data_IF_511289669456
#
_entry.id   IF_511289669456
#
_cell.length_a   1.000
_cell.length_b   1.000
_cell.length_c   1.000
_cell.angle_alpha   90.00
_cell.angle_beta   90.00
_cell.angle_gamma   90.00
#
_symmetry.space_group_name_H-M   'P 1'
#
loop_
_entity.id
_entity.type
_entity.pdbx_description
1 polymer ?
#
# COMPACT_ATOMS: atom_id res chain seq x y z
N UNK A 1 4.32 0.46 33.33
CA UNK A 1 3.99 2.24 33.59
C UNK A 1 3.94 3.22 32.53
N UNK A 2 3.10 3.91 31.85
CA UNK A 2 3.10 4.61 30.81
C UNK A 2 4.50 6.30 31.47
N UNK A 3 5.53 6.20 30.52
CA UNK A 3 6.46 7.16 30.68
C UNK A 3 6.62 7.94 29.81
N UNK A 4 6.60 9.52 30.11
CA UNK A 4 6.64 10.31 28.94
C UNK A 4 6.98 10.04 27.49
N UNK A 5 8.53 9.09 27.53
CA UNK A 5 9.07 8.57 26.40
C UNK A 5 7.74 7.79 25.60
N UNK A 6 7.09 6.87 25.84
CA UNK A 6 6.04 5.98 25.38
C UNK A 6 5.01 7.00 25.65
N UNK A 7 4.59 8.23 26.07
CA UNK A 7 2.99 8.76 25.83
C UNK A 7 3.92 10.05 23.89
N UNK A 8 5.18 10.70 23.99
CA UNK A 8 5.89 10.80 23.22
C UNK A 8 5.42 10.04 21.98
N UNK A 9 6.30 8.72 21.80
CA UNK A 9 6.19 8.36 20.85
C UNK A 9 4.46 7.57 20.52
N UNK A 10 3.99 7.39 21.51
CA UNK A 10 2.13 7.18 21.07
C UNK A 10 1.71 8.48 20.20
N UNK A 11 2.27 9.54 20.41
CA UNK A 11 2.20 10.59 19.91
C UNK A 11 2.05 10.77 18.51
N UNK A 12 3.85 10.26 18.27
CA UNK A 12 4.06 10.39 16.98
C UNK A 12 3.31 9.27 15.98
N UNK A 13 3.32 8.22 16.54
CA UNK A 13 2.69 7.17 15.97
C UNK A 13 0.92 7.74 15.30
N UNK A 14 0.10 8.26 16.35
CA UNK A 14 -1.08 8.64 15.96
C UNK A 14 -1.33 9.77 14.98
N UNK A 15 -0.19 10.53 14.54
CA UNK A 15 -0.32 12.02 13.40
C UNK A 15 0.64 11.23 12.32
N UNK A 16 1.61 9.92 12.61
CA UNK A 16 2.08 9.74 11.05
C UNK A 16 1.49 8.41 10.86
N UNK A 17 2.30 7.69 11.29
CA UNK A 17 2.00 6.14 10.62
C UNK A 17 0.25 5.45 10.49
N UNK A 18 -0.07 5.55 11.76
CA UNK A 18 -1.70 5.75 12.48
C UNK A 18 -2.53 5.99 10.85
N UNK A 19 -1.99 7.38 10.65
CA UNK A 19 -2.50 7.88 9.29
C UNK A 19 -2.77 6.93 8.21
N UNK A 20 -1.16 6.68 7.87
CA UNK A 20 -0.75 5.90 6.96
C UNK A 20 -1.74 3.85 6.76
N UNK A 21 -1.84 3.81 8.08
CA UNK A 21 -2.60 2.66 8.22
C UNK A 21 -3.75 2.53 7.85
N UNK A 22 -4.83 3.93 7.93
CA UNK A 22 -5.95 3.98 7.74
C UNK A 22 -6.49 4.57 6.66
N UNK A 23 -5.72 5.24 5.85
CA UNK A 23 -5.39 5.80 4.44
C UNK A 23 -7.33 5.32 3.66
N UNK A 24 -7.47 4.10 3.97
CA UNK A 24 -8.71 3.56 2.93
C UNK A 24 -9.43 2.67 4.47
N UNK A 25 -9.12 3.77 5.29
CA UNK A 25 -10.58 2.93 6.80
C UNK A 25 -11.18 4.02 6.91
N UNK A 26 -12.48 4.45 6.74
CA UNK A 26 -12.98 5.67 7.08
C UNK A 26 -13.63 5.68 8.63
N UNK A 27 -13.56 4.15 9.63
CA UNK A 27 -13.59 4.23 10.74
C UNK A 27 -12.06 4.44 11.64
N UNK A 28 -11.07 4.70 10.98
CA UNK A 28 -10.02 5.22 11.41
C UNK A 28 -9.16 4.41 12.65
N UNK A 29 -9.26 2.57 12.33
CA UNK A 29 -9.53 1.51 13.21
C UNK A 29 -8.36 1.81 14.11
N UNK A 30 -6.55 2.08 13.46
CA UNK A 30 -5.79 1.90 13.79
C UNK A 30 -5.71 3.26 14.35
N UNK A 31 -5.72 4.64 14.35
CA UNK A 31 -6.20 5.91 14.83
C UNK A 31 -7.02 6.11 16.19
N UNK A 32 -8.06 5.14 16.21
CA UNK A 32 -9.06 5.98 17.05
C UNK A 32 -8.83 3.89 18.26
N UNK A 33 -9.20 3.16 17.59
CA UNK A 33 -9.76 1.44 18.57
C UNK A 33 -8.26 1.16 18.77
N UNK A 34 -7.25 0.87 18.03
CA UNK A 34 -5.95 0.27 18.55
C UNK A 34 -5.04 1.55 19.10
N UNK A 35 -5.22 2.70 19.19
CA UNK A 35 -4.38 3.63 20.27
C UNK A 35 -5.35 3.66 21.90
N UNK A 36 -6.89 3.13 21.95
CA UNK A 36 -7.20 3.12 23.15
C UNK A 36 -6.55 1.26 24.00
N UNK A 37 -6.32 0.59 22.55
CA UNK A 37 -5.83 -0.79 22.84
C UNK A 37 -4.43 -0.59 23.70
N UNK A 38 -3.67 0.52 22.89
CA UNK A 38 -2.00 0.13 23.04
C UNK A 38 -1.85 0.02 24.85
N UNK A 39 -2.33 1.29 25.94
CA UNK A 39 -1.93 1.06 27.30
C UNK A 39 -2.13 -0.19 28.12
N UNK A 40 -2.93 -0.84 27.93
CA UNK A 40 -3.47 -2.26 28.64
C UNK A 40 -2.36 -3.12 28.29
N UNK A 41 -2.61 -3.15 26.71
CA UNK A 41 -1.78 -4.22 25.97
C UNK A 41 -0.09 -4.39 26.38
N UNK A 42 0.55 -4.62 26.66
CA UNK A 42 1.96 -4.74 25.88
C UNK A 42 2.93 -5.09 25.09
N UNK A 43 1.99 -6.12 24.35
CA UNK A 43 2.41 -6.44 22.94
C UNK A 43 2.01 -4.67 21.86
N UNK A 44 1.06 -4.79 22.13
CA UNK A 44 0.46 -3.22 21.30
C UNK A 44 1.11 -2.17 21.62
N UNK A 45 1.51 -1.88 23.03
CA UNK A 45 2.43 -0.49 23.51
C UNK A 45 3.68 -0.69 23.32
N UNK A 46 4.49 -1.69 23.30
CA UNK A 46 5.84 -2.03 22.73
C UNK A 46 5.79 -1.92 21.03
N UNK A 47 5.06 -2.41 19.93
CA UNK A 47 4.90 -2.56 18.48
C UNK A 47 4.64 -1.37 17.90
N UNK A 48 3.35 -0.20 18.90
CA UNK A 48 3.64 1.07 18.52
C UNK A 48 4.96 1.78 19.10
N UNK A 49 5.23 1.33 20.05
CA UNK A 49 6.51 2.46 20.50
C UNK A 49 7.96 2.15 19.70
N UNK A 50 8.27 1.05 19.10
CA UNK A 50 8.99 0.28 18.21
C UNK A 50 8.70 1.21 17.13
N UNK A 51 7.88 1.12 16.26
CA UNK A 51 7.30 1.37 14.93
C UNK A 51 7.90 3.12 15.38
N UNK A 52 6.95 3.55 15.97
CA UNK A 52 6.91 5.29 16.10
C UNK A 52 8.47 5.61 16.42
N UNK A 53 9.38 4.95 17.27
CA UNK A 53 10.63 5.63 17.58
C UNK A 53 11.80 4.97 15.69
N UNK A 54 11.42 3.73 15.46
CA UNK A 54 11.84 3.64 14.14
C UNK A 54 11.54 4.55 13.35
N UNK A 55 10.78 5.42 12.75
CA UNK A 55 9.78 6.07 11.85
C UNK A 55 11.00 7.27 12.41
N UNK A 56 10.73 8.32 13.73
CA UNK A 56 11.55 9.10 14.21
C UNK A 56 13.01 9.06 13.62
N UNK A 57 13.83 7.63 13.89
CA UNK A 57 15.57 7.43 13.59
C UNK A 57 16.01 7.78 12.13
N UNK A 58 14.92 7.57 11.27
CA UNK A 58 14.65 7.49 10.29
C UNK A 58 14.28 9.06 9.45
N UNK A 59 13.49 9.97 9.71
CA UNK A 59 13.59 11.34 9.67
C UNK A 59 13.97 12.17 10.60
N UNK A 60 15.04 11.98 11.82
CA UNK A 60 15.44 12.51 12.66
C UNK A 60 16.59 12.21 13.32
N UNK A 61 16.59 11.86 14.72
CA UNK A 61 18.07 11.61 15.15
C UNK A 61 18.18 10.03 15.06
N UNK A 62 19.05 9.54 14.48
CA UNK A 62 19.09 8.05 13.92
C UNK A 62 19.71 7.69 15.62
N UNK A 63 20.23 8.49 15.97
CA UNK A 63 21.20 7.69 17.16
C UNK A 63 20.67 7.75 18.16
N UNK A 64 19.94 8.86 18.58
CA UNK A 64 18.80 8.86 19.67
C UNK A 64 17.57 7.36 19.52
N UNK A 65 16.88 7.35 18.71
CA UNK A 65 15.52 6.51 18.32
C UNK A 65 15.93 5.39 17.49
N UNK A 66 16.85 5.18 17.20
CA UNK A 66 17.04 3.40 16.73
C UNK A 66 17.35 2.75 17.70
N UNK A 67 18.52 2.89 19.19
CA UNK A 67 18.46 2.16 19.80
C UNK A 67 16.99 1.64 21.25
N UNK A 68 16.10 2.95 20.79
CA UNK A 68 14.80 2.82 21.30
C UNK A 68 13.93 1.62 20.74
N UNK A 69 14.28 2.42 19.23
CA UNK A 69 13.16 0.95 18.45
C UNK A 69 13.02 -0.08 18.04
N UNK A 70 14.73 -0.32 18.27
CA UNK A 70 15.22 -2.24 18.70
C UNK A 70 14.73 -2.47 20.01
N UNK A 71 14.88 -1.59 21.26
CA UNK A 71 14.85 -1.93 22.40
C UNK A 71 13.08 -2.79 22.44
N UNK A 72 12.22 -1.74 22.61
CA UNK A 72 10.94 -1.80 21.94
C UNK A 72 10.80 -2.96 20.78
N UNK A 73 10.77 -2.79 19.96
CA UNK A 73 11.02 -3.91 18.60
C UNK A 73 11.10 -5.85 19.71
N UNK A 74 12.37 -5.46 20.38
CA UNK A 74 12.49 -7.01 20.78
C UNK A 74 11.60 -7.26 21.42
N UNK A 75 11.36 -6.38 23.06
CA UNK A 75 10.19 -7.08 23.68
C UNK A 75 8.52 -7.16 22.63
N UNK A 76 8.46 -6.29 21.93
CA UNK A 76 7.09 -6.82 20.69
C UNK A 76 7.04 -8.28 20.28
N UNK A 77 8.45 -8.72 19.99
CA UNK A 77 8.74 -9.97 19.31
C UNK A 77 8.74 -11.17 20.11
N UNK A 78 9.52 -11.13 21.38
CA UNK A 78 9.27 -11.65 22.46
C UNK A 78 8.05 -11.93 22.98
N UNK A 79 6.84 -10.92 23.27
CA UNK A 79 5.38 -10.93 23.44
C UNK A 79 4.56 -11.64 22.40
N UNK A 80 4.85 -11.68 21.26
CA UNK A 80 4.31 -11.87 19.85
C UNK A 80 4.33 -13.59 19.87
N UNK A 81 5.94 -14.19 20.03
CA UNK A 81 6.24 -15.22 20.26
C UNK A 81 5.17 -16.23 21.41
N UNK A 82 5.52 -15.70 22.53
CA UNK A 82 4.89 -16.23 23.69
C UNK A 82 2.89 -16.11 23.01
N UNK A 83 2.42 -15.72 22.66
CA UNK A 83 1.10 -15.11 22.09
C UNK A 83 0.57 -16.42 20.99
N UNK A 84 1.24 -16.69 20.30
CA UNK A 84 1.61 -17.95 19.39
C UNK A 84 1.30 -19.08 19.60
N UNK A 85 2.37 -19.23 20.58
CA UNK A 85 2.58 -20.46 21.37
C UNK A 85 1.09 -20.72 22.28
N UNK A 86 0.45 -19.58 22.72
CA UNK A 86 -0.84 -19.70 23.38
C UNK A 86 -1.76 -19.86 22.50
N UNK A 87 -2.10 -21.06 22.21
CA UNK A 87 -3.67 -20.93 21.04
C UNK A 87 -5.16 -20.60 21.71
N UNK A 88 -5.97 -20.47 21.13
CA UNK A 88 -6.39 -19.72 19.98
C UNK A 88 -7.45 -18.45 20.65
N UNK A 89 -7.08 -17.60 21.78
CA UNK A 89 -8.76 -16.84 22.22
C UNK A 89 -7.96 -15.55 21.46
N UNK A 90 -7.08 -15.37 21.40
CA UNK A 90 -6.25 -13.95 21.58
C UNK A 90 -5.59 -13.25 19.84
N UNK A 91 -6.59 -14.36 18.92
CA UNK A 91 -5.95 -14.11 17.52
C UNK A 91 -5.97 -12.43 16.59
N UNK A 92 -6.64 -11.83 17.35
CA UNK A 92 -7.21 -10.20 17.02
C UNK A 92 -6.12 -9.28 17.47
N UNK A 93 -5.38 -9.96 18.34
CA UNK A 93 -4.40 -9.16 19.08
C UNK A 93 -2.83 -9.89 18.35
N UNK A 94 -3.10 -10.88 17.64
CA UNK A 94 -1.61 -11.84 16.87
C UNK A 94 -2.03 -11.01 15.66
N UNK A 95 -3.08 -10.86 14.86
CA UNK A 95 -2.88 -10.49 13.38
C UNK A 95 -2.62 -9.14 13.67
N UNK A 96 -2.87 -8.14 14.83
CA UNK A 96 -2.64 -6.83 14.81
C UNK A 96 -1.10 -6.26 15.01
N UNK A 97 -0.94 -6.75 16.08
CA UNK A 97 1.12 -7.46 16.91
C UNK A 97 1.77 -7.84 15.39
N UNK A 98 1.41 -8.74 14.32
CA UNK A 98 2.03 -9.08 13.23
C UNK A 98 1.75 -7.63 12.27
N UNK A 99 0.60 -7.10 12.04
CA UNK A 99 0.89 -6.26 10.90
C UNK A 99 1.63 -5.22 11.76
N UNK A 100 1.78 -4.18 12.61
CA UNK A 100 2.61 -3.92 13.26
C UNK A 100 3.91 -3.64 13.64
N UNK A 101 4.42 -5.16 13.84
CA UNK A 101 6.01 -5.87 13.63
C UNK A 101 6.31 -5.66 12.21
N UNK A 102 5.50 -6.52 11.37
CA UNK A 102 5.76 -6.02 9.66
C UNK A 102 5.95 -4.72 9.31
N UNK A 103 5.18 -4.24 9.67
CA UNK A 103 5.49 -2.36 9.60
C UNK A 103 6.79 -2.15 9.62
N UNK A 104 7.22 -2.19 11.10
CA UNK A 104 8.68 -2.29 11.46
C UNK A 104 9.35 -2.71 10.97
N UNK A 105 9.71 -3.58 10.49
CA UNK A 105 10.33 -3.95 9.47
C UNK A 105 11.04 -3.77 8.34
N UNK A 106 9.48 -3.07 7.63
CA UNK A 106 9.39 -2.53 6.82
C UNK A 106 9.93 -1.00 5.99
N UNK A 107 9.94 -0.66 7.53
CA UNK A 107 11.09 0.54 8.01
C UNK A 107 12.18 0.56 7.92
N UNK A 108 12.33 -1.07 8.98
CA UNK A 108 13.76 -1.03 9.54
C UNK A 108 14.83 -1.38 8.70
N UNK A 109 14.64 -2.87 7.78
CA UNK A 109 15.04 -3.72 6.95
C UNK A 109 14.38 -4.38 5.49
N UNK A 110 14.24 -2.90 5.02
CA UNK A 110 13.26 -3.91 3.57
C UNK A 110 14.09 -4.87 3.11
N UNK A 111 13.43 -5.77 2.47
CA UNK A 111 14.17 -7.09 1.60
C UNK A 111 13.58 -8.15 2.36
N UNK A 112 14.23 -9.44 2.66
CA UNK A 112 14.31 -10.84 2.50
C UNK A 112 13.89 -10.77 4.00
N UNK A 113 14.14 -10.16 4.72
CA UNK A 113 13.86 -10.50 6.38
C UNK A 113 12.28 -10.13 6.21
N UNK A 114 12.21 -8.89 6.14
CA UNK A 114 10.22 -7.94 5.86
C UNK A 114 9.50 -9.50 4.77
N UNK A 115 10.23 -9.63 3.83
CA UNK A 115 9.55 -11.19 3.19
C UNK A 115 9.48 -12.33 3.58
N UNK A 116 10.13 -12.68 4.65
CA UNK A 116 9.77 -13.44 5.29
C UNK A 116 8.67 -13.62 6.36
N UNK A 117 8.62 -12.56 7.04
CA UNK A 117 7.76 -12.14 8.00
C UNK A 117 6.20 -11.72 7.32
N UNK A 118 6.20 -10.92 6.54
CA UNK A 118 4.99 -10.74 5.76
C UNK A 118 4.28 -12.46 5.19
N UNK A 119 5.09 -13.03 4.70
CA UNK A 119 4.64 -14.89 4.69
C UNK A 119 4.18 -15.42 5.95
N UNK A 120 4.94 -14.91 7.10
CA UNK A 120 4.03 -15.40 8.38
C UNK A 120 2.62 -14.45 8.71
N UNK A 121 2.64 -13.46 8.16
CA UNK A 121 1.68 -12.70 8.68
C UNK A 121 0.26 -12.75 7.68
N UNK A 122 1.08 -13.65 6.14
CA UNK A 122 -0.52 -14.22 5.35
C UNK A 122 -0.95 -15.47 6.23
N UNK A 123 0.15 -16.45 6.99
CA UNK A 123 -0.92 -17.42 7.40
C UNK A 123 -1.75 -17.24 8.80
N UNK A 124 -1.65 -16.31 9.83
CA UNK A 124 -2.54 -15.83 10.40
C UNK A 124 -3.51 -15.02 9.83
N UNK A 125 -3.45 -14.43 8.77
CA UNK A 125 -4.74 -13.44 7.54
C UNK A 125 -5.71 -14.46 7.24
N UNK A 126 -5.05 -15.80 6.72
CA UNK A 126 -5.19 -16.76 6.08
C UNK A 126 -6.21 -17.52 7.39
N UNK A 127 -6.10 -18.10 8.20
CA UNK A 127 -6.07 -18.85 9.36
C UNK A 127 -7.72 -17.91 9.73
N UNK A 128 -7.40 -17.11 10.06
CA UNK A 128 -8.72 -15.67 10.44
C UNK A 128 -9.57 -15.61 9.59
N UNK A 129 -9.55 -16.13 8.25
CA UNK A 129 -10.67 -15.46 7.11
C UNK A 129 -10.48 -13.95 7.15
N UNK A 130 -9.25 -13.18 7.99
CA UNK A 130 -9.35 -11.63 8.16
C UNK A 130 -10.14 -10.99 7.41
N UNK A 131 -10.81 -10.96 5.92
CA UNK A 131 -11.38 -10.27 5.17
C UNK A 131 -12.45 -10.11 5.38
N UNK A 132 -12.91 -11.26 5.85
CA UNK A 132 -14.25 -11.37 6.11
C UNK A 132 -15.02 -11.41 7.40
N UNK A 133 -13.71 -11.08 8.49
CA UNK A 133 -14.06 -10.99 10.26
C UNK A 133 -15.13 -10.11 10.32
N UNK A 134 -15.87 -10.71 11.34
CA UNK A 134 -16.64 -9.87 12.34
C UNK A 134 -15.95 -8.87 12.95
N UNK A 135 -14.66 -8.98 13.30
CA UNK A 135 -13.49 -7.62 14.08
C UNK A 135 -13.89 -6.60 12.96
N UNK A 136 -13.85 -5.09 13.24
CA UNK A 136 -13.81 -4.41 12.33
C UNK A 136 -11.64 -4.41 12.35
N UNK A 137 -11.39 -4.48 13.41
CA UNK A 137 -9.93 -4.34 14.03
C UNK A 137 -9.29 -5.52 13.01
N UNK A 138 -10.03 -6.62 13.22
CA UNK A 138 -9.21 -7.87 12.10
C UNK A 138 -9.36 -7.58 10.55
N UNK A 139 -10.18 -6.67 10.04
CA UNK A 139 -10.71 -6.32 8.74
C UNK A 139 -9.67 -5.02 8.63
N UNK A 140 -9.58 -4.00 9.01
CA UNK A 140 -9.01 -3.15 8.58
C UNK A 140 -7.50 -3.53 8.67
N UNK A 141 -7.16 -4.55 9.86
CA UNK A 141 -5.35 -5.22 10.01
C UNK A 141 -5.24 -6.24 8.20
N UNK A 142 -6.62 -6.90 8.22
CA UNK A 142 -6.60 -7.09 6.67
C UNK A 142 -6.23 -5.88 5.32
N UNK A 143 -6.72 -5.26 5.44
CA UNK A 143 -6.44 -4.14 4.30
C UNK A 143 -5.26 -3.66 4.37
N UNK A 144 -4.71 -3.39 5.39
CA UNK A 144 -3.38 -2.97 5.59
C UNK A 144 -2.60 -3.82 5.02
N UNK A 145 -2.77 -5.52 5.19
CA UNK A 145 -1.65 -6.49 4.79
C UNK A 145 -1.69 -6.27 2.90
N UNK A 146 -3.32 -6.37 2.65
CA UNK A 146 -3.48 -6.27 1.09
C UNK A 146 -2.20 -5.38 0.18
N UNK A 147 -2.55 -4.20 1.22
CA UNK A 147 -1.58 -3.25 0.37
C UNK A 147 0.46 -3.83 0.86
N UNK A 148 0.19 -4.08 1.59
CA UNK A 148 1.75 -4.30 2.34
C UNK A 148 2.13 -5.58 0.71
N UNK A 149 1.29 -6.86 0.83
CA UNK A 149 1.63 -7.47 -0.23
C UNK A 149 1.45 -7.40 -1.72
N UNK A 150 0.52 -5.99 -1.88
CA UNK A 150 0.53 -5.79 -3.21
C UNK A 150 1.81 -5.11 -3.48
N UNK A 151 2.48 -4.58 -2.65
CA UNK A 151 3.43 -3.58 -2.61
C UNK A 151 4.86 -4.51 -2.72
N UNK A 152 4.67 -5.78 -1.82
CA UNK A 152 5.71 -6.36 -1.89
C UNK A 152 5.72 -7.43 -3.37
N UNK A 153 4.48 -7.64 -3.85
CA UNK A 153 4.56 -8.82 -4.99
C UNK A 153 4.70 -7.95 -6.37
N UNK A 154 4.81 -6.66 -6.59
CA UNK A 154 5.37 -5.89 -7.11
C UNK A 154 6.94 -5.50 -7.55
N UNK A 155 7.99 -5.62 -5.89
CA UNK A 155 9.15 -5.81 -5.44
C UNK A 155 9.44 -6.83 -6.19
N UNK A 156 9.40 -8.28 -6.31
CA UNK A 156 9.41 -9.22 -6.50
C UNK A 156 8.92 -9.49 -7.93
N UNK A 157 8.26 -8.59 -8.30
CA UNK A 157 7.60 -8.71 -9.82
C UNK A 157 7.21 -10.51 -9.58
N UNK A 158 6.32 -11.11 -8.43
CA UNK A 158 5.72 -11.93 -8.75
C UNK A 158 3.90 -11.87 -8.34
N UNK A 159 3.48 -13.11 -8.14
CA UNK A 159 1.97 -12.31 -7.91
C UNK A 159 1.75 -12.62 -6.68
N UNK A 160 0.80 -12.34 -5.46
CA UNK A 160 0.24 -12.14 -4.32
C UNK A 160 0.29 -13.57 -3.59
N UNK A 161 0.81 -13.44 -2.50
CA UNK A 161 0.65 -15.00 -1.68
C UNK A 161 -0.50 -15.23 -1.27
N UNK A 162 -1.52 -14.46 -0.96
CA UNK A 162 -3.06 -14.27 -1.04
C UNK A 162 -3.85 -14.14 -2.18
N UNK A 163 -4.74 -15.44 -2.58
CA UNK A 163 -5.25 -14.97 -3.94
C UNK A 163 -6.19 -13.84 -3.44
N UNK A 164 -6.59 -12.89 -4.64
CA UNK A 164 -7.16 -11.58 -4.65
C UNK A 164 -8.83 -11.87 -5.05
N UNK A 165 -8.93 -13.32 -5.92
CA UNK A 165 -9.84 -13.16 -6.15
C UNK A 165 -11.26 -14.34 -4.76
N UNK A 166 -10.21 -14.47 -3.20
CA UNK A 166 -11.18 -14.65 -2.21
C UNK A 166 -11.08 -13.32 -1.44
N UNK A 167 -10.96 -11.72 -1.90
CA UNK A 167 -11.10 -10.71 -1.22
C UNK A 167 -12.38 -10.01 -1.26
N UNK A 168 -13.20 -9.48 -0.71
CA UNK A 168 -14.44 -8.71 -0.06
C UNK A 168 -14.99 -8.21 -2.00
N UNK A 169 -15.61 -8.61 -2.73
CA UNK A 169 -16.10 -7.62 -3.64
C UNK A 169 -17.54 -6.89 -2.93
N UNK A 170 -17.08 -5.74 -3.27
CA UNK A 170 -18.10 -4.24 -3.28
C UNK A 170 -18.91 -4.34 -3.73
N UNK A 171 -20.47 -4.01 -3.49
CA UNK A 171 -21.15 -3.47 -4.34
C UNK A 171 -20.87 -1.95 -4.44
N UNK A 172 -20.67 -1.21 -5.30
CA UNK A 172 -19.84 0.13 -5.54
C UNK A 172 -21.36 0.78 -6.56
N UNK A 173 -22.23 0.05 -6.66
CA UNK A 173 -23.34 0.39 -7.58
C UNK A 173 -24.47 1.01 -7.09
N UNK A 174 -24.46 1.41 -5.53
CA UNK A 174 -25.37 2.04 -4.90
C UNK A 174 -25.24 3.56 -4.73
N UNK A 175 -26.22 4.22 -4.28
CA UNK A 175 -26.48 5.92 -4.26
C UNK A 175 -25.27 6.32 -3.44
N UNK A 176 -25.41 5.86 -2.08
CA UNK A 176 -24.10 6.27 -1.30
C UNK A 176 -23.14 5.63 -0.68
N UNK A 177 -22.44 4.81 -1.82
CA UNK A 177 -21.24 3.74 -1.60
C UNK A 177 -20.09 4.03 -0.51
N UNK A 178 -19.68 3.45 0.40
CA UNK A 178 -18.94 3.62 0.96
C UNK A 178 -17.44 4.16 0.72
N UNK A 179 -16.86 5.41 0.94
CA UNK A 179 -15.67 5.70 0.28
C UNK A 179 -14.11 4.31 0.59
N UNK A 180 -14.52 3.94 1.55
CA UNK A 180 -13.55 2.89 1.96
C UNK A 180 -13.66 1.18 1.28
N UNK A 181 -15.31 1.10 0.55
CA UNK A 181 -15.41 -0.33 -0.25
C UNK A 181 -14.45 0.63 -1.76
N UNK A 182 -15.09 1.74 -2.17
CA UNK A 182 -14.07 1.80 -3.53
C UNK A 182 -13.19 1.68 -3.71
N UNK A 183 -11.92 2.58 -2.05
CA UNK A 183 -10.18 2.15 -2.39
C UNK A 183 -10.03 1.04 -1.92
N UNK A 184 -10.56 0.34 -1.46
CA UNK A 184 -10.19 -1.26 -1.30
C UNK A 184 -10.47 -2.22 -2.30
N UNK A 185 -11.63 -2.02 -3.38
CA UNK A 185 -12.07 -2.29 -4.51
C UNK A 185 -10.74 -2.16 -5.31
N UNK A 186 -10.16 -1.36 -5.54
CA UNK A 186 -9.10 -0.90 -6.20
C UNK A 186 -7.88 -1.68 -5.88
N UNK A 187 -7.61 -1.94 -4.83
CA UNK A 187 -6.55 -2.49 -4.32
C UNK A 187 -6.61 -3.82 -4.72
N UNK A 188 -7.81 -4.53 -4.60
CA UNK A 188 -8.15 -5.92 -5.23
C UNK A 188 -7.91 -5.62 -6.65
N UNK A 189 -8.61 -4.95 -7.29
CA UNK A 189 -8.50 -4.80 -8.62
C UNK A 189 -6.35 -4.60 -9.13
N UNK A 190 -5.86 -3.87 -8.44
CA UNK A 190 -4.46 -3.95 -8.52
C UNK A 190 -3.50 -5.08 -8.35
N UNK A 191 -4.12 -6.06 -7.39
CA UNK A 191 -3.63 -7.44 -6.96
C UNK A 191 -3.38 -7.93 -7.59
N UNK A 192 -5.19 -7.69 -8.71
CA UNK A 192 -5.46 -8.88 -9.32
C UNK A 192 -4.45 -8.74 -10.59
N UNK A 193 -3.96 -7.88 -10.82
CA UNK A 193 -3.46 -7.36 -12.04
C UNK A 193 -2.23 -7.80 -12.11
N UNK A 194 -1.83 -7.45 -10.65
CA UNK A 194 -0.21 -7.64 -10.08
C UNK A 194 0.24 -9.30 -10.45
N UNK A 195 -1.38 -10.33 -10.34
CA UNK A 195 -1.24 -11.82 -10.22
C UNK A 195 -1.06 -12.06 -11.85
N UNK A 196 -1.78 -11.83 -12.33
CA UNK A 196 -1.76 -11.75 -14.03
C UNK A 196 -0.90 -11.39 -14.50
N UNK A 197 -0.59 -10.21 -14.19
CA UNK A 197 1.27 -9.80 -15.12
C UNK A 197 2.56 -10.41 -14.41
N UNK A 198 2.20 -11.30 -13.76
CA UNK A 198 3.69 -11.84 -13.27
C UNK A 198 3.33 -13.53 -12.74
N UNK A 199 1.90 -13.93 -13.21
CA UNK A 199 1.48 -15.07 -13.11
C UNK A 199 3.05 -16.25 -13.94
N UNK A 200 2.95 -17.49 -14.22
CA UNK A 200 3.69 -18.37 -14.87
C UNK A 200 3.24 -18.07 -16.47
N UNK A 201 3.76 -17.98 -17.07
CA UNK A 201 3.38 -18.43 -18.80
C UNK A 201 3.53 -19.64 -19.77
N UNK A 202 2.93 -19.86 -20.07
CA UNK A 202 2.94 -21.15 -21.32
C UNK A 202 1.47 -20.69 -22.62
N UNK A 203 2.15 -21.07 -23.45
CA UNK A 203 1.54 -21.03 -24.85
C UNK A 203 -0.20 -21.12 -24.96
N UNK A 204 -1.00 -22.21 -23.92
CA UNK A 204 -2.11 -22.46 -23.63
C UNK A 204 -2.78 -21.13 -22.75
N UNK A 205 -1.67 -20.83 -21.98
CA UNK A 205 -1.80 -19.59 -21.00
C UNK A 205 -1.90 -18.29 -21.91
N UNK A 206 -0.97 -18.02 -22.69
CA UNK A 206 -1.11 -16.69 -23.51
C UNK A 206 -2.24 -15.76 -23.91
N UNK A 207 -3.35 -17.14 -24.42
CA UNK A 207 -4.67 -16.90 -24.95
C UNK A 207 -5.37 -16.53 -24.00
N UNK A 208 -5.42 -17.08 -22.95
CA UNK A 208 -6.32 -16.98 -21.63
C UNK A 208 -6.03 -15.47 -20.99
N UNK A 209 -4.78 -15.17 -20.93
CA UNK A 209 -4.54 -14.24 -20.25
C UNK A 209 -4.51 -13.05 -21.09
N UNK A 210 -4.31 -12.80 -22.37
CA UNK A 210 -5.05 -11.71 -23.04
C UNK A 210 -6.42 -11.47 -22.71
N UNK A 211 -7.10 -12.62 -22.54
CA UNK A 211 -8.80 -12.45 -22.47
C UNK A 211 -8.53 -11.78 -21.21
N UNK A 212 -7.98 -12.46 -20.08
CA UNK A 212 -7.96 -11.90 -18.49
C UNK A 212 -7.55 -11.18 -18.41
N UNK A 213 -6.57 -10.07 -18.98
CA UNK A 213 -5.89 -8.56 -19.10
C UNK A 213 -7.53 -7.96 -19.81
N UNK A 214 -8.17 -8.19 -20.64
CA UNK A 214 -8.97 -7.69 -21.19
C UNK A 214 -10.46 -7.23 -20.28
N UNK A 215 -10.20 -8.40 -19.82
CA UNK A 215 -11.82 -8.49 -18.54
C UNK A 215 -11.53 -7.34 -17.53
N UNK A 216 -9.94 -7.71 -17.18
CA UNK A 216 -9.90 -6.73 -15.59
C UNK A 216 -9.17 -5.38 -16.90
N UNK A 217 -9.30 -4.83 -17.31
CA UNK A 217 -8.96 -3.54 -18.21
C UNK A 217 -10.83 -3.42 -18.41
N UNK A 218 -12.09 -3.58 -18.90
CA UNK A 218 -13.00 -3.58 -18.21
C UNK A 218 -13.27 -3.35 -16.82
N UNK A 219 -13.14 -4.15 -16.24
CA UNK A 219 -13.67 -3.88 -14.35
C UNK A 219 -12.92 -2.88 -14.44
N UNK A 220 -11.84 -2.48 -14.33
CA UNK A 220 -10.61 -0.93 -14.08
C UNK A 220 -11.47 -0.20 -14.37
N UNK A 221 -12.18 0.10 -15.90
CA UNK A 221 -12.72 0.85 -16.63
C UNK A 221 -14.09 1.59 -16.16
N UNK A 222 -14.70 0.75 -15.39
CA UNK A 222 -15.94 0.49 -14.90
C UNK A 222 -16.30 0.66 -13.62
N UNK A 223 -15.12 0.82 -12.84
CA UNK A 223 -14.93 1.46 -11.42
C UNK A 223 -14.30 2.79 -11.76
N UNK A 224 -13.52 3.33 -12.52
CA UNK A 224 -12.90 4.34 -12.65
C UNK A 224 -14.51 5.58 -13.11
N UNK A 225 -15.47 4.85 -14.13
CA UNK A 225 -16.19 5.11 -14.36
C UNK A 225 -17.63 5.33 -13.58
N UNK A 226 -17.63 4.46 -12.48
CA UNK A 226 -18.90 4.49 -11.44
C UNK A 226 -18.34 5.77 -10.38
N UNK A 227 -17.36 5.78 -9.93
CA UNK A 227 -16.74 6.61 -9.40
C UNK A 227 -16.82 8.32 -9.42
N UNK A 228 -17.84 8.50 -8.08
CA UNK A 228 -18.27 10.10 -8.41
C UNK A 228 -16.88 11.25 -8.74
N UNK A 229 -17.44 11.90 -9.65
CA UNK A 229 -17.00 13.08 -9.99
C UNK A 229 -16.04 13.66 -9.10
N UNK A 230 -16.85 14.28 -7.71
CA UNK A 230 -15.95 14.59 -7.02
C UNK A 230 -14.74 14.04 -5.92
N UNK A 231 -14.77 12.90 -6.41
CA UNK A 231 -13.43 11.79 -5.87
C UNK A 231 -12.50 11.66 -6.94
N UNK A 232 -12.48 12.17 -8.10
CA UNK A 232 -11.11 12.03 -9.05
C UNK A 232 -10.66 13.22 -9.10
N UNK A 233 -10.94 13.78 -8.37
CA UNK A 233 -10.09 15.19 -8.26
C UNK A 233 -10.44 16.10 -9.41
N UNK A 234 -10.13 17.40 -9.04
CA UNK A 234 -9.70 18.76 -10.17
C UNK A 234 -8.86 19.51 -10.60
N UNK A 235 -8.64 18.88 -11.79
CA UNK A 235 -7.37 19.51 -12.73
C UNK A 235 -7.26 21.15 -12.43
N UNK A 236 -6.25 21.94 -12.41
CA UNK A 236 -6.20 22.81 -12.38
C UNK A 236 -4.17 23.22 -12.47
N UNK A 237 -4.04 24.43 -13.21
CA UNK A 237 -2.60 24.63 -13.62
C UNK A 237 -2.03 25.45 -12.25
N UNK A 238 -1.24 25.14 -12.00
CA UNK A 238 0.22 25.73 -10.95
C UNK A 238 1.10 26.56 -11.58
N UNK A 239 1.81 27.79 -11.71
CA UNK A 239 3.46 27.38 -12.05
C UNK A 239 3.76 27.22 -13.27
N UNK A 240 2.71 26.80 -14.57
CA UNK A 240 2.64 26.37 -15.45
C UNK A 240 2.62 24.80 -15.46
N UNK A 241 2.61 24.08 -14.35
CA UNK A 241 2.50 22.63 -14.54
C UNK A 241 0.85 22.56 -14.23
N UNK A 242 0.40 21.28 -14.25
CA UNK A 242 -0.32 20.44 -14.37
C UNK A 242 -0.82 19.83 -12.92
N UNK A 243 -1.80 20.29 -12.40
CA UNK A 243 -1.80 19.64 -11.00
C UNK A 243 -3.50 19.02 -10.67
N UNK A 244 -3.85 18.32 -9.65
CA UNK A 244 -4.65 18.03 -9.08
C UNK A 244 -5.08 18.24 -7.60
N UNK A 245 -6.31 18.89 -7.89
CA UNK A 245 -6.91 18.98 -6.17
C UNK A 245 -7.83 17.50 -5.53
N UNK A 246 -7.33 16.91 -4.74
CA UNK A 246 -8.37 15.91 -3.96
C UNK A 246 -9.08 16.61 -2.77
N UNK A 247 -10.76 16.99 -2.67
CA UNK A 247 -10.92 17.06 -1.57
C UNK A 247 -11.30 15.79 -0.27
N UNK A 248 -10.85 14.93 -1.12
CA UNK A 248 -10.42 13.69 -0.06
C UNK A 248 -9.40 12.84 -0.56
N UNK A 249 -7.85 13.13 -0.06
CA UNK A 249 -6.72 12.89 -0.45
C UNK A 249 -6.68 11.57 -0.64
N UNK A 250 -7.54 10.42 -0.47
CA UNK A 250 -7.24 8.89 0.32
C UNK A 250 -7.68 8.63 -1.24
N UNK A 251 -8.48 9.51 -2.20
CA UNK A 251 -8.83 9.06 -3.64
C UNK A 251 -7.79 9.37 -4.60
N UNK A 252 -6.60 10.12 -4.14
CA UNK A 252 -5.25 10.46 -4.97
C UNK A 252 -4.77 9.29 -4.80
N UNK A 253 -4.62 8.47 -4.19
CA UNK A 253 -3.70 7.27 -3.88
C UNK A 253 -5.10 6.10 -4.52
N UNK A 254 -5.66 6.07 -4.77
CA UNK A 254 -6.68 5.31 -5.33
C UNK A 254 -6.60 5.52 -6.76
N UNK A 255 -6.71 6.36 -7.40
CA UNK A 255 -6.71 6.74 -8.36
C UNK A 255 -5.35 6.85 -9.21
N UNK A 256 -4.27 6.77 -8.25
CA UNK A 256 -2.77 6.46 -8.67
C UNK A 256 -3.23 4.71 -8.55
N UNK A 257 -3.12 3.66 -8.60
CA UNK A 257 -3.54 2.53 -8.12
C UNK A 257 -4.25 2.53 -9.43
N UNK A 258 -5.13 3.01 -9.75
CA UNK A 258 -5.88 2.90 -10.85
C UNK A 258 -4.84 2.72 -12.28
N UNK A 259 -4.27 3.80 -12.09
CA UNK A 259 -3.25 4.30 -13.15
C UNK A 259 -2.15 3.14 -13.61
N UNK A 260 -1.52 2.57 -12.11
CA UNK A 260 -0.96 1.68 -11.96
C UNK A 260 -1.28 0.33 -12.47
N UNK A 261 -2.50 0.01 -12.28
CA UNK A 261 -3.16 -1.17 -12.98
C UNK A 261 -3.03 -1.03 -14.25
N UNK A 262 -3.26 -0.23 -15.02
CA UNK A 262 -3.59 -0.16 -16.41
C UNK A 262 -2.38 0.36 -16.89
N UNK A 263 -1.40 0.63 -16.20
CA UNK A 263 -0.32 0.90 -16.95
C UNK A 263 0.92 -0.63 -17.18
N UNK A 264 0.66 -1.51 -15.57
CA UNK A 264 1.17 -2.77 -15.81
C UNK A 264 -0.22 -3.69 -17.17
N UNK A 265 -0.98 -3.82 -16.99
CA UNK A 265 -2.05 -4.07 -18.08
C UNK A 265 -1.54 -4.06 -19.56
N UNK A 266 -1.55 -2.56 -19.73
CA UNK A 266 -1.00 -2.54 -21.07
C UNK A 266 0.54 -2.53 -22.00
N UNK A 267 1.43 -2.33 -20.77
CA UNK A 267 2.70 -3.11 -20.98
C UNK A 267 2.51 -4.77 -20.74
N UNK A 268 1.95 -5.65 -20.43
CA UNK A 268 1.74 -7.09 -20.76
C UNK A 268 1.46 -7.12 -21.85
N UNK A 269 -0.02 -6.17 -22.67
CA UNK A 269 -0.12 -6.59 -23.02
C UNK A 269 0.77 -6.27 -24.61
N UNK A 270 1.45 -5.15 -24.54
CA UNK A 270 2.78 -4.93 -25.45
C UNK A 270 3.62 -6.59 -25.70
N UNK A 271 3.58 -6.95 -24.52
CA UNK A 271 4.54 -8.02 -24.51
C UNK A 271 3.60 -9.32 -24.97
N UNK A 272 2.67 -9.57 -24.63
CA UNK A 272 2.15 -10.87 -25.56
C UNK A 272 1.16 -10.76 -26.74
N UNK A 273 1.11 -9.60 -27.23
CA UNK A 273 0.48 -9.16 -28.82
C UNK A 273 1.56 -9.63 -29.94
N UNK A 274 0.90 -10.24 -30.99
CA UNK A 274 1.45 -10.87 -32.03
C UNK A 274 1.86 -9.87 -33.31
N UNK A 275 3.15 -9.52 -33.36
CA UNK A 275 3.12 -8.27 -34.47
C UNK A 275 3.31 -6.66 -34.01
N UNK A 276 3.26 -6.28 -35.42
CA UNK A 276 3.73 -4.47 -34.93
C UNK A 276 2.87 -3.66 -34.85
N UNK A 277 1.28 -4.64 -35.15
CA UNK A 277 0.10 -3.49 -34.79
C UNK A 277 -0.14 -3.32 -33.75
N UNK A 278 -0.57 -1.86 -33.35
CA UNK A 278 -0.80 -1.14 -32.35
C UNK A 278 0.19 -1.05 -30.85
N UNK A 279 1.02 -1.66 -30.91
CA UNK A 279 2.43 -1.74 -30.52
C UNK A 279 2.77 0.13 -29.76
N UNK A 280 2.53 0.86 -31.07
CA UNK A 280 2.58 2.49 -30.50
C UNK A 280 1.91 2.54 -29.62
N UNK A 281 0.28 2.45 -29.93
CA UNK A 281 -0.88 3.01 -29.17
C UNK A 281 -0.62 2.25 -27.44
N UNK A 282 -0.19 1.21 -27.49
CA UNK A 282 -0.03 0.41 -26.03
C UNK A 282 1.07 1.16 -25.63
N UNK A 283 2.55 1.65 -26.15
CA UNK A 283 3.51 2.25 -25.40
C UNK A 283 3.03 3.76 -24.78
N UNK A 284 2.21 4.44 -25.56
CA UNK A 284 1.46 5.63 -25.74
C UNK A 284 0.64 5.27 -24.37
N UNK A 285 -0.28 4.46 -24.19
CA UNK A 285 -1.48 4.24 -23.12
C UNK A 285 -0.27 3.87 -21.86
N UNK A 286 0.74 3.25 -21.83
CA UNK A 286 1.87 3.11 -20.95
C UNK A 286 2.40 4.44 -20.06
N UNK A 287 3.20 5.44 -21.35
CA UNK A 287 3.18 6.87 -21.18
C UNK A 287 2.51 7.59 -20.45
N UNK A 288 1.41 7.42 -20.95
CA UNK A 288 0.07 8.13 -20.19
C UNK A 288 -0.65 7.98 -19.09
N UNK A 289 -0.69 7.05 -18.62
CA UNK A 289 -0.57 5.89 -17.07
C UNK A 289 0.74 6.67 -16.35
N UNK A 290 1.74 6.27 -16.79
CA UNK A 290 2.75 7.03 -16.09
C UNK A 290 2.71 8.83 -15.85
N UNK A 291 2.74 9.28 -16.46
CA UNK A 291 2.73 10.19 -16.74
C UNK A 291 1.22 11.22 -15.63
N UNK A 292 0.07 10.11 -15.98
CA UNK A 292 -0.82 10.53 -14.10
C UNK A 292 -0.45 10.36 -13.11
N UNK A 293 -0.03 9.38 -12.85
CA UNK A 293 0.42 8.69 -11.43
C UNK A 293 1.69 9.83 -11.53
N UNK A 294 2.63 10.23 -12.12
CA UNK A 294 3.29 11.14 -11.57
C UNK A 294 2.72 12.77 -11.17
N UNK A 295 1.85 12.71 -12.08
CA UNK A 295 0.97 14.56 -11.99
C UNK A 295 0.30 14.67 -10.37
N UNK A 296 -0.51 12.87 -10.08
CA UNK A 296 -0.95 13.45 -8.97
C UNK A 296 -0.25 12.99 -8.06
N UNK A 297 1.11 12.76 -8.04
CA UNK A 297 1.81 12.17 -6.81
C UNK A 297 2.57 13.58 -6.64
N UNK A 298 2.72 14.48 -7.78
CA UNK A 298 3.41 15.85 -7.71
C UNK A 298 2.12 16.94 -6.99
N UNK A 299 1.49 16.44 -7.07
CA UNK A 299 -0.05 17.36 -6.80
C UNK A 299 -0.58 17.71 -4.80
N UNK A 300 0.76 17.27 -4.19
CA UNK A 300 0.77 17.97 -2.56
C UNK A 300 -0.09 16.85 -1.96
N UNK A 301 -0.29 15.70 -1.99
CA UNK A 301 -0.52 14.90 -1.23
C UNK A 301 0.05 14.28 0.07
N UNK A 302 -0.78 14.67 1.01
CA UNK A 302 -0.73 14.24 2.38
C UNK A 302 0.11 13.06 2.92
N UNK A 303 1.06 13.15 3.57
CA UNK A 303 1.65 11.54 3.79
C UNK A 303 0.73 10.25 4.04
N UNK A 304 -0.20 10.29 4.82
CA UNK A 304 -1.24 9.25 4.49
C UNK A 304 -1.40 8.56 3.13
N UNK A 305 -1.63 9.71 2.11
CA UNK A 305 -2.05 8.90 0.89
C UNK A 305 -0.70 8.72 0.26
N UNK A 306 0.49 9.70 0.71
CA UNK A 306 1.81 9.26 -0.40
C UNK A 306 2.53 7.89 -0.44
N UNK A 307 2.38 7.72 0.86
CA UNK A 307 3.36 6.49 1.34
C UNK A 307 2.53 5.19 0.11
N UNK A 308 1.29 5.10 -0.25
CA UNK A 308 0.34 4.46 -1.16
C UNK A 308 1.81 4.57 -2.31
N UNK A 309 1.43 5.82 -2.77
CA UNK A 309 1.83 5.69 -4.37
C UNK A 309 3.35 5.84 -4.50
N UNK A 310 4.17 5.60 -3.34
CA UNK A 310 5.66 5.36 -3.47
C UNK A 310 5.56 4.19 -4.69
N UNK A 311 5.34 3.21 -4.55
CA UNK A 311 5.37 1.76 -5.18
C UNK A 311 4.41 2.04 -6.37
N UNK A 312 3.81 2.95 -7.01
CA UNK A 312 3.70 3.17 -8.09
C UNK A 312 4.47 3.87 -8.71
N UNK A 313 4.80 5.01 -8.57
CA UNK A 313 5.59 6.46 -8.39
C UNK A 313 7.17 5.52 -8.98
N UNK A 314 7.66 4.70 -8.16
CA UNK A 314 8.80 3.93 -9.17
C UNK A 314 8.36 2.84 -10.26
N UNK A 315 7.09 2.81 -10.29
CA UNK A 315 7.03 1.77 -11.82
C UNK A 315 6.71 3.29 -12.80
N UNK A 316 5.99 4.11 -12.62
CA UNK A 316 5.62 4.93 -13.74
C UNK A 316 6.93 5.65 -14.15
N UNK A 317 8.66 6.58 -13.41
CA UNK A 317 9.61 6.62 -13.27
C UNK A 317 10.22 5.83 -14.68
N UNK A 318 10.19 4.46 -14.61
CA UNK A 318 10.64 3.71 -15.43
C UNK A 318 10.30 4.24 -16.70
N UNK A 319 8.99 4.10 -16.79
CA UNK A 319 7.94 4.29 -18.01
C UNK A 319 7.96 5.69 -19.00
N UNK A 320 7.83 6.38 -18.15
CA UNK A 320 7.53 7.89 -18.46
C UNK A 320 8.71 8.30 -19.64
N UNK A 321 8.49 9.04 -20.72
CA UNK A 321 9.17 8.98 -21.65
C UNK A 321 9.70 10.72 -21.48
N UNK A 322 8.91 11.48 -20.50
CA UNK A 322 9.14 12.90 -20.80
C UNK A 322 10.43 13.00 -19.21
N UNK A 323 11.23 13.74 -19.89
CA UNK A 323 12.53 13.04 -19.03
C UNK A 323 12.29 14.20 -17.41
N UNK A 324 11.55 15.07 -17.66
CA UNK A 324 11.46 16.63 -16.93
C UNK A 324 10.28 15.72 -15.78
N UNK A 325 9.63 15.63 -16.49
CA UNK A 325 8.56 14.87 -15.30
C UNK A 325 9.13 13.58 -14.71
N UNK A 326 10.41 13.01 -14.94
CA UNK A 326 10.74 11.70 -14.32
C UNK A 326 11.71 12.22 -13.74
N UNK A 327 12.96 13.41 -13.66
CA UNK A 327 13.39 13.90 -13.10
C UNK A 327 12.88 14.35 -11.67
N UNK A 328 11.53 15.37 -11.99
CA UNK A 328 10.49 16.03 -11.01
C UNK A 328 9.84 14.53 -9.96
N UNK A 329 10.09 13.86 -10.52
CA UNK A 329 9.16 12.34 -9.80
C UNK A 329 10.07 11.33 -8.85
N UNK A 330 11.81 11.98 -9.05
CA UNK A 330 12.96 11.67 -8.79
C UNK A 330 13.23 12.04 -7.13
N UNK A 331 12.78 13.14 -7.65
CA UNK A 331 13.32 14.53 -6.46
C UNK A 331 11.95 14.14 -5.38
N UNK A 332 10.88 14.07 -5.74
CA UNK A 332 10.00 13.66 -4.55
C UNK A 332 10.08 12.83 -4.59
N UNK A 333 10.44 11.65 -4.46
CA UNK A 333 10.90 9.87 -3.88
C UNK A 333 11.93 10.26 -2.55
N UNK A 334 12.63 10.99 -2.71
CA UNK A 334 13.94 11.58 -2.17
C UNK A 334 13.24 12.05 -1.09
N UNK A 335 12.05 13.66 -1.23
CA UNK A 335 11.79 14.32 0.02
C UNK A 335 10.08 13.20 0.63
N UNK A 336 9.91 12.31 0.01
CA UNK A 336 8.75 11.34 0.84
C UNK A 336 9.90 10.83 1.42
N UNK A 337 11.15 9.90 1.15
CA UNK A 337 11.88 9.23 1.92
C UNK A 337 12.52 10.17 3.14
N UNK A 338 12.80 11.07 2.76
CA UNK A 338 13.46 12.58 4.26
C UNK A 338 12.07 12.66 5.14
N UNK A 339 11.21 12.89 4.60
CA UNK A 339 9.92 13.54 5.33
C UNK A 339 9.49 12.21 6.13
N UNK A 340 9.73 11.46 5.84
CA UNK A 340 8.67 9.91 6.16
C UNK A 340 9.47 8.90 6.75
N UNK A 341 10.46 9.00 6.10
CA UNK A 341 11.29 7.66 6.49
C UNK A 341 11.36 6.29 5.40
N UNK A 342 10.48 6.33 4.95
CA UNK A 342 9.87 5.36 4.05
C UNK A 342 10.77 5.36 2.74
N UNK A 343 11.35 4.08 2.57
CA UNK A 343 12.58 3.34 1.69
C UNK A 343 12.53 3.72 0.41
N UNK A 344 12.74 4.68 -0.51
CA UNK A 344 12.31 4.36 -1.91
C UNK A 344 13.62 4.78 -3.01
N UNK A 345 14.58 4.30 -2.36
CA UNK A 345 15.92 4.09 -3.41
C UNK A 345 16.44 3.13 -3.95
N UNK A 346 16.06 2.36 -2.85
CA UNK A 346 15.85 0.23 -3.78
C UNK A 346 15.50 -0.02 -4.34
N UNK A 347 14.19 0.54 -4.97
CA UNK A 347 13.12 0.70 -5.90
C UNK A 347 13.32 1.04 -7.44
N UNK A 348 14.11 1.80 -7.75
CA UNK A 348 14.62 2.39 -8.78
C UNK A 348 15.89 1.78 -9.43
N UNK A 349 16.50 1.29 -8.37
CA UNK A 349 17.74 0.59 -8.77
C UNK A 349 17.64 -0.84 -9.67
N UNK A 350 16.36 -1.23 -9.13
CA UNK A 350 15.53 -2.24 -10.11
C UNK A 350 14.73 -2.30 -11.29
#
# INVERSE_FOLDING_TARGET
>A
MITPEIVHLLRVYEKSIATWMDVFDSELTYQRRLLCMAPPSPLILNAICALAARQLSLVGSSLTWKPVSEHYYGQAVHLMARLLDAYPSEMELAIVGTILLSSYELLAFPGLDYQRHLRGAHTIVASLHAHNSASCLTRASFWIYARHEVADALNRNSPTLHDPGSWPKFDLSRAEPAEDSFCNDVVRLTAETVCIVFGKTSRSRTKRRKRDLSTLQGELRNWLHICPEQWKGTEYTEDGNVRYWFPRPKFGAAIVLYHLSMLLLWHELEKVSEGPEGVNEMLDQVDAHSRQIILIALSSLPDSAIVVVVQPLCYAVKHIKDNTLKENAIFLLHDIEARTGFHTKSKLER
#
